data_IF_609093544604
#
_entry.id   IF_609093544604
#
_cell.length_a   1.000
_cell.length_b   1.000
_cell.length_c   1.000
_cell.angle_alpha   90.00
_cell.angle_beta   90.00
_cell.angle_gamma   90.00
#
_symmetry.space_group_name_H-M   'P 1'
#
loop_
_entity.id
_entity.type
_entity.pdbx_description
1 polymer ?
#
# COMPACT_ATOMS: atom_id res chain seq x y z
N UNK A 1 41.94 2.07 34.41
CA UNK A 1 39.77 1.60 34.33
C UNK A 1 40.15 1.54 33.03
N UNK A 2 39.77 0.50 32.13
CA UNK A 2 39.26 0.05 30.77
C UNK A 2 37.88 0.20 30.91
N UNK A 3 36.87 1.57 30.54
CA UNK A 3 35.61 1.33 30.22
C UNK A 3 35.16 0.65 29.70
N UNK A 4 34.36 -0.46 29.46
CA UNK A 4 33.57 -1.45 28.90
C UNK A 4 32.89 -0.76 28.45
N UNK A 5 32.37 -0.23 27.08
CA UNK A 5 30.46 -0.10 26.90
C UNK A 5 29.59 -1.28 27.01
N UNK A 6 28.40 -1.10 26.92
CA UNK A 6 27.49 -2.16 26.74
C UNK A 6 27.07 -1.55 25.28
N UNK A 7 26.76 -2.83 24.31
CA UNK A 7 26.16 -2.38 23.30
C UNK A 7 24.62 -1.58 22.80
N UNK A 8 24.21 -1.59 23.78
CA UNK A 8 23.15 0.09 23.48
C UNK A 8 24.16 1.88 24.00
N UNK A 9 25.22 1.64 24.60
CA UNK A 9 25.78 2.47 24.95
C UNK A 9 26.58 2.99 23.50
N UNK A 10 27.24 1.40 23.12
CA UNK A 10 27.76 1.86 21.44
C UNK A 10 26.59 2.15 20.43
N UNK A 11 25.89 1.93 20.33
CA UNK A 11 25.22 2.12 19.63
C UNK A 11 24.82 4.37 19.68
N UNK A 12 24.49 4.34 20.72
CA UNK A 12 23.95 6.16 21.12
C UNK A 12 25.38 6.50 21.22
N UNK A 13 26.83 6.35 21.40
CA UNK A 13 28.12 7.08 21.04
C UNK A 13 28.00 6.81 19.68
N UNK A 14 28.11 5.62 19.02
CA UNK A 14 28.18 6.00 17.29
C UNK A 14 27.02 6.82 16.55
N UNK A 15 25.89 7.08 16.79
CA UNK A 15 24.55 7.76 16.53
C UNK A 15 24.58 9.55 16.43
N UNK A 16 25.18 9.66 18.23
CA UNK A 16 25.16 10.98 18.98
C UNK A 16 26.52 11.50 18.32
N UNK A 17 27.98 10.84 17.70
CA UNK A 17 28.81 11.41 16.99
C UNK A 17 28.85 11.72 15.72
N UNK A 18 27.94 10.75 15.21
CA UNK A 18 27.54 10.62 13.51
C UNK A 18 26.52 11.74 13.23
N UNK A 19 25.65 11.60 14.07
CA UNK A 19 24.27 12.81 13.74
C UNK A 19 23.60 12.28 12.62
N UNK A 20 23.90 10.60 11.83
CA UNK A 20 23.24 10.08 10.92
C UNK A 20 22.45 8.99 10.91
N UNK A 21 21.51 8.68 10.59
CA UNK A 21 20.69 6.87 11.17
C UNK A 21 21.42 5.79 10.82
N UNK A 22 22.11 5.12 11.31
CA UNK A 22 23.20 3.78 11.02
C UNK A 22 22.47 2.59 10.68
N UNK A 23 22.49 1.60 10.12
CA UNK A 23 22.60 0.35 9.96
C UNK A 23 23.19 -0.53 11.03
N UNK A 24 23.06 -1.84 12.26
CA UNK A 24 24.06 -2.16 13.16
C UNK A 24 25.57 -2.54 12.50
N UNK A 25 25.59 -2.85 11.09
CA UNK A 25 26.57 -2.82 10.67
C UNK A 25 27.63 -1.96 10.57
N UNK A 26 27.00 -1.14 10.08
CA UNK A 26 27.52 0.66 10.54
C UNK A 26 28.00 1.15 11.82
N UNK A 27 26.91 0.96 12.72
CA UNK A 27 27.39 1.00 14.14
C UNK A 27 28.75 -0.22 14.52
N UNK A 28 28.85 -1.24 13.92
CA UNK A 28 29.91 -1.99 14.34
C UNK A 28 30.79 -1.39 13.82
N UNK A 29 30.72 -1.36 12.87
CA UNK A 29 32.68 -0.86 12.27
C UNK A 29 32.67 0.38 12.54
N UNK A 30 31.65 1.35 13.17
CA UNK A 30 32.27 2.65 13.93
C UNK A 30 32.72 1.95 14.72
N UNK A 31 32.41 1.37 16.06
CA UNK A 31 33.23 1.02 16.78
C UNK A 31 34.52 0.35 16.65
N UNK A 32 34.46 -0.49 16.10
CA UNK A 32 36.01 -0.82 15.37
C UNK A 32 37.49 0.05 15.03
N UNK A 33 36.64 0.87 14.08
CA UNK A 33 37.39 2.16 13.85
C UNK A 33 38.29 3.11 15.09
N UNK A 34 37.03 3.09 15.87
CA UNK A 34 37.31 3.70 17.05
C UNK A 34 37.79 3.16 18.30
N UNK A 35 38.09 2.10 18.20
CA UNK A 35 38.70 0.66 18.75
C UNK A 35 38.19 0.60 20.26
N UNK A 36 36.44 0.73 20.55
CA UNK A 36 35.80 1.02 21.66
C UNK A 36 35.82 -0.62 22.03
N UNK A 37 36.16 0.08 23.33
CA UNK A 37 36.28 -1.76 23.98
C UNK A 37 34.11 -2.13 24.29
N UNK A 38 33.88 -3.50 24.01
CA UNK A 38 32.56 -3.96 24.80
C UNK A 38 32.57 -4.84 25.20
N UNK A 39 31.87 -5.08 26.56
CA UNK A 39 32.19 -6.05 27.14
C UNK A 39 31.49 -8.05 26.47
N UNK A 40 31.35 -7.84 25.51
CA UNK A 40 30.86 -9.10 24.67
C UNK A 40 31.67 -10.36 24.75
N UNK A 41 31.74 -11.23 25.76
CA UNK A 41 32.11 -12.63 25.40
C UNK A 41 31.67 -13.11 24.53
N UNK A 42 30.83 -13.45 23.63
CA UNK A 42 30.40 -13.59 22.69
C UNK A 42 30.83 -14.16 21.29
N UNK A 43 30.78 -14.99 20.51
CA UNK A 43 31.29 -15.73 19.29
C UNK A 43 30.58 -14.84 18.17
N UNK A 44 29.39 -13.91 17.99
CA UNK A 44 28.77 -12.95 17.42
C UNK A 44 28.39 -11.82 18.25
N UNK A 45 29.19 -10.90 18.04
CA UNK A 45 28.90 -9.78 18.33
C UNK A 45 27.94 -8.65 17.66
N UNK A 46 27.76 -9.01 16.73
CA UNK A 46 26.78 -8.31 15.59
C UNK A 46 25.58 -8.39 15.43
N UNK A 47 25.18 -9.49 16.13
CA UNK A 47 23.60 -10.06 16.54
C UNK A 47 23.46 -9.76 18.15
N UNK A 48 24.46 -9.72 18.53
CA UNK A 48 24.46 -9.20 19.92
C UNK A 48 24.21 -7.62 20.22
N UNK A 49 24.21 -6.77 19.38
CA UNK A 49 24.18 -5.40 19.08
C UNK A 49 22.54 -5.05 18.40
N UNK A 50 22.84 -6.24 17.32
CA UNK A 50 21.67 -5.93 16.71
C UNK A 50 20.20 -6.67 17.68
N UNK A 51 20.24 -7.87 18.66
CA UNK A 51 19.27 -7.92 19.26
C UNK A 51 19.09 -6.89 20.55
N UNK A 52 20.25 -6.18 21.09
CA UNK A 52 20.29 -5.38 21.93
C UNK A 52 19.15 -4.17 21.72
N UNK A 53 19.63 -3.58 20.80
CA UNK A 53 18.91 -2.38 19.82
C UNK A 53 16.96 -2.98 19.85
N UNK A 54 17.11 -4.15 19.06
CA UNK A 54 15.55 -4.29 19.09
C UNK A 54 14.88 -4.76 20.03
N UNK A 55 15.76 -5.45 21.29
CA UNK A 55 14.80 -5.58 22.87
C UNK A 55 14.70 -4.33 23.34
N UNK A 56 15.78 -3.47 23.49
CA UNK A 56 15.01 -2.12 24.04
C UNK A 56 14.44 -1.68 23.20
N UNK A 57 14.42 -1.13 22.01
CA UNK A 57 12.77 -0.16 21.17
C UNK A 57 11.64 -1.15 21.84
N UNK A 58 11.74 -2.51 21.60
CA UNK A 58 10.69 -3.10 22.10
C UNK A 58 9.76 -3.06 23.64
N UNK A 59 10.89 -3.15 24.63
CA UNK A 59 10.43 -3.56 25.88
C UNK A 59 11.08 -2.09 27.00
N UNK A 60 11.62 -0.98 26.28
CA UNK A 60 12.01 0.41 27.04
C UNK A 60 11.02 1.39 26.54
N UNK A 61 9.84 2.00 27.07
CA UNK A 61 9.60 2.80 26.96
C UNK A 61 10.09 4.21 26.74
N UNK A 62 10.85 4.55 27.33
CA UNK A 62 11.96 5.83 27.44
C UNK A 62 13.10 5.36 26.75
N UNK A 63 13.26 4.17 25.38
CA UNK A 63 14.34 4.06 24.62
C UNK A 63 14.77 5.55 23.83
N UNK A 64 16.15 5.59 23.90
CA UNK A 64 16.90 6.54 23.08
C UNK A 64 17.11 6.52 21.64
N UNK A 65 16.88 5.20 21.44
CA UNK A 65 16.61 4.45 19.87
C UNK A 65 15.46 4.47 19.34
N UNK A 66 15.66 4.79 18.15
CA UNK A 66 14.29 4.92 17.30
C UNK A 66 14.62 4.46 15.81
N UNK A 67 13.68 3.24 15.34
CA UNK A 67 14.29 2.77 14.30
C UNK A 67 13.41 3.83 12.96
N UNK A 68 14.19 4.21 12.07
CA UNK A 68 14.13 4.92 10.95
C UNK A 68 13.92 4.69 9.26
N UNK A 69 13.69 3.28 9.29
CA UNK A 69 14.02 2.47 8.15
C UNK A 69 13.88 1.22 8.35
N UNK A 70 13.13 0.40 7.82
CA UNK A 70 12.90 -0.65 7.23
C UNK A 70 13.77 -1.60 6.63
N UNK A 71 14.19 -1.20 5.67
CA UNK A 71 14.76 -1.71 4.73
C UNK A 71 15.45 -0.92 3.78
N UNK A 72 16.82 -0.74 4.33
CA UNK A 72 17.95 -1.66 5.32
C UNK A 72 17.34 -0.78 6.59
N UNK A 73 17.65 -1.84 7.81
CA UNK A 73 16.92 -1.32 8.57
C UNK A 73 18.11 -0.18 9.94
N UNK A 74 17.66 1.16 9.68
CA UNK A 74 18.17 2.00 10.07
C UNK A 74 17.62 2.62 11.52
N UNK A 75 18.51 2.68 12.49
CA UNK A 75 18.80 3.45 13.57
C UNK A 75 19.19 5.21 13.84
N UNK A 76 18.25 5.53 14.60
CA UNK A 76 18.58 7.12 15.08
C UNK A 76 18.67 7.27 16.51
N UNK A 77 18.99 8.27 17.14
CA UNK A 77 18.34 8.56 18.37
C UNK A 77 16.94 9.36 18.57
N UNK A 78 16.40 8.81 19.08
CA UNK A 78 15.05 9.81 19.63
C UNK A 78 15.12 11.17 19.22
N UNK A 79 15.66 11.83 19.78
CA UNK A 79 15.76 13.92 19.46
C UNK A 79 16.01 14.30 18.62
N UNK A 80 16.09 13.34 17.62
CA UNK A 80 16.65 13.51 16.19
C UNK A 80 16.27 13.00 14.87
N UNK A 81 15.58 12.00 15.49
CA UNK A 81 15.30 10.52 14.65
C UNK A 81 13.55 10.65 13.42
N UNK A 82 13.23 11.48 14.13
CA UNK A 82 11.73 11.82 13.74
C UNK A 82 11.88 12.62 12.53
N UNK A 83 13.05 13.51 12.16
CA UNK A 83 12.73 13.99 10.93
C UNK A 83 12.77 13.10 9.48
N UNK A 84 13.80 12.11 10.20
CA UNK A 84 13.86 10.59 8.90
C UNK A 84 12.94 10.14 8.65
N UNK A 85 12.44 10.08 10.12
CA UNK A 85 10.92 9.04 9.98
C UNK A 85 10.37 9.65 8.97
N UNK A 86 9.93 10.99 8.76
CA UNK A 86 9.03 11.55 7.85
C UNK A 86 10.11 11.64 6.39
N UNK A 87 10.99 11.86 6.40
CA UNK A 87 11.87 11.75 4.52
C UNK A 87 11.69 10.87 4.43
N UNK A 88 11.79 9.07 5.29
CA UNK A 88 12.17 8.04 4.67
C UNK A 88 10.89 8.01 3.84
N UNK A 89 9.63 7.84 4.53
CA UNK A 89 8.02 7.54 4.63
C UNK A 89 8.12 8.65 3.15
N UNK A 90 8.64 9.91 3.38
CA UNK A 90 8.35 10.72 2.49
C UNK A 90 8.82 10.20 0.72
N UNK A 91 9.86 9.13 1.07
CA UNK A 91 10.85 8.93 -0.07
C UNK A 91 10.30 7.60 -0.43
N UNK A 92 9.69 6.21 0.68
CA UNK A 92 9.10 5.56 -0.25
C UNK A 92 7.71 5.33 -0.63
N UNK A 93 7.08 6.67 -0.25
CA UNK A 93 5.37 7.44 -1.04
C UNK A 93 6.02 7.27 -2.32
N UNK A 94 7.10 8.24 -2.64
CA UNK A 94 7.38 8.48 -4.23
C UNK A 94 7.49 7.40 -4.65
N UNK A 95 8.81 6.68 -4.42
CA UNK A 95 8.87 5.25 -4.72
C UNK A 95 8.14 4.52 -5.22
N UNK A 96 6.90 4.25 -4.23
CA UNK A 96 5.60 3.74 -4.72
C UNK A 96 4.38 4.04 -5.32
N UNK A 97 4.34 5.43 -5.83
CA UNK A 97 3.83 6.36 -6.92
C UNK A 97 4.28 6.07 -7.99
N UNK A 98 5.92 5.67 -7.82
CA UNK A 98 6.31 5.78 -9.31
C UNK A 98 5.78 4.59 -10.40
N UNK A 99 5.75 3.19 -9.52
CA UNK A 99 5.07 2.24 -10.07
C UNK A 99 3.18 2.05 -10.08
N UNK A 100 2.68 3.25 -9.94
CA UNK A 100 1.30 4.09 -9.99
C UNK A 100 1.07 4.42 -11.25
N UNK A 101 1.45 3.87 -12.70
CA UNK A 101 1.62 4.35 -13.67
C UNK A 101 0.47 3.91 -14.55
N UNK A 102 -0.31 4.60 -15.14
CA UNK A 102 -1.48 3.73 -16.32
C UNK A 102 -0.48 2.31 -17.10
N UNK A 103 0.22 2.88 -17.36
CA UNK A 103 0.92 1.47 -17.72
C UNK A 103 1.15 0.36 -17.30
N UNK A 104 1.77 0.13 -15.81
CA UNK A 104 1.68 -0.93 -14.89
C UNK A 104 0.17 -1.24 -14.51
N UNK A 105 -0.60 -0.44 -14.37
CA UNK A 105 -1.90 -0.33 -13.84
C UNK A 105 -2.78 -1.33 -14.91
N UNK A 106 -2.59 -1.38 -16.25
CA UNK A 106 -2.74 -1.91 -17.27
C UNK A 106 -2.77 -3.02 -17.76
N UNK A 107 -1.41 -3.46 -17.01
CA UNK A 107 -0.70 -5.00 -17.44
C UNK A 107 -1.44 -5.47 -16.15
N UNK A 108 -2.20 -5.01 -15.22
CA UNK A 108 -3.48 -5.55 -14.32
C UNK A 108 -4.96 -5.98 -14.85
N UNK A 109 -4.89 -5.44 -16.36
CA UNK A 109 -6.18 -5.71 -16.52
C UNK A 109 -6.95 -7.15 -17.12
N UNK A 110 -6.15 -7.86 -17.34
CA UNK A 110 -6.80 -9.18 -17.87
C UNK A 110 -6.12 -10.14 -16.39
N UNK A 111 -5.39 -10.06 -15.41
CA UNK A 111 -5.79 -10.43 -14.09
C UNK A 111 -7.34 -10.36 -13.12
N UNK A 112 -7.71 -8.87 -13.29
CA UNK A 112 -8.75 -8.50 -12.70
C UNK A 112 -9.85 -9.00 -13.67
N UNK A 113 -10.05 -9.23 -15.37
CA UNK A 113 -11.36 -9.07 -16.09
C UNK A 113 -11.43 -10.80 -15.71
N UNK A 114 -9.84 -11.60 -15.24
CA UNK A 114 -9.89 -12.69 -15.14
C UNK A 114 -11.18 -13.55 -13.45
N UNK A 115 -10.65 -12.54 -12.78
CA UNK A 115 -11.69 -12.57 -11.75
C UNK A 115 -12.86 -12.05 -11.42
N UNK A 116 -13.20 -11.12 -11.63
CA UNK A 116 -14.64 -10.22 -12.19
C UNK A 116 -15.46 -11.72 -13.16
N UNK A 117 -14.88 -12.32 -14.17
CA UNK A 117 -15.75 -13.11 -14.77
C UNK A 117 -15.49 -14.70 -13.79
N UNK A 118 -14.53 -14.75 -13.34
CA UNK A 118 -15.39 -16.49 -12.24
C UNK A 118 -15.88 -16.23 -11.28
N UNK A 119 -15.80 -15.21 -10.40
CA UNK A 119 -16.70 -13.96 -9.30
C UNK A 119 -18.14 -14.74 -9.30
N UNK A 120 -18.42 -15.55 -8.67
CA UNK A 120 -20.05 -15.46 -8.28
C UNK A 120 -20.68 -14.44 -7.99
N UNK A 121 -20.41 -13.05 -7.43
CA UNK A 121 -20.91 -11.81 -7.05
C UNK A 121 -21.41 -11.16 -8.81
N UNK A 122 -20.06 -11.25 -9.39
CA UNK A 122 -19.74 -10.52 -10.40
C UNK A 122 -20.20 -11.07 -12.06
N UNK A 123 -19.41 -12.08 -11.79
CA UNK A 123 -20.02 -12.61 -13.45
C UNK A 123 -20.21 -11.72 -14.68
N UNK A 124 -19.44 -11.25 -14.98
CA UNK A 124 -19.78 -9.92 -15.45
C UNK A 124 -18.89 -10.12 -16.88
N UNK A 125 -19.13 -9.86 -17.85
CA UNK A 125 -17.96 -9.10 -18.97
C UNK A 125 -17.32 -7.50 -19.05
N UNK A 126 -15.83 -7.46 -18.83
CA UNK A 126 -15.44 -6.36 -18.69
C UNK A 126 -14.76 -5.75 -19.78
N UNK A 127 -14.70 -4.59 -20.30
CA UNK A 127 -13.73 -3.50 -21.03
C UNK A 127 -12.63 -2.78 -20.76
N UNK A 128 -11.02 -2.76 -21.12
CA UNK A 128 -10.72 -1.64 -21.05
C UNK A 128 -11.32 -0.42 -21.47
N UNK A 129 -11.43 0.76 -20.79
CA UNK A 129 -11.75 2.25 -21.14
C UNK A 129 -10.05 3.05 -21.94
N UNK A 130 -9.54 3.12 -22.88
CA UNK A 130 -8.67 3.60 -23.17
C UNK A 130 -8.64 5.62 -23.27
N UNK A 131 -8.24 6.09 -22.24
CA UNK A 131 -8.08 7.33 -22.13
C UNK A 131 -6.98 8.39 -22.74
N UNK A 132 -6.56 7.23 -23.42
CA UNK A 132 -5.32 7.94 -24.46
C UNK A 132 -5.51 8.75 -25.62
N UNK A 133 -7.25 8.53 -25.82
CA UNK A 133 -7.68 8.64 -27.53
C UNK A 133 -8.42 9.65 -27.72
N UNK A 134 -8.44 10.60 -26.28
CA UNK A 134 -9.71 11.73 -26.18
C UNK A 134 -8.84 12.64 -27.48
N UNK A 135 -9.77 13.11 -28.00
CA UNK A 135 -9.01 14.32 -28.51
C UNK A 135 -9.18 15.75 -28.65
N UNK A 136 -9.88 16.11 -27.49
CA UNK A 136 -10.13 17.24 -27.22
C UNK A 136 -10.05 17.85 -25.52
N UNK A 137 -8.91 16.76 -24.88
CA UNK A 137 -8.77 17.76 -23.47
C UNK A 137 -7.15 17.70 -23.09
N UNK A 138 -6.27 19.12 -22.28
CA UNK A 138 -5.05 18.93 -21.82
C UNK A 138 -4.71 17.57 -20.99
N UNK A 139 -3.67 17.03 -21.22
CA UNK A 139 -3.17 16.46 -20.45
C UNK A 139 -3.49 16.56 -19.08
N UNK A 140 -4.54 15.85 -18.25
CA UNK A 140 -4.33 15.70 -17.25
C UNK A 140 -6.01 15.68 -16.76
N UNK A 141 -6.72 15.91 -17.61
CA UNK A 141 -8.35 16.52 -17.28
C UNK A 141 -8.85 15.03 -17.68
N UNK A 142 -8.29 13.81 -18.13
CA UNK A 142 -9.13 12.82 -18.54
C UNK A 142 -9.11 11.72 -17.46
N UNK A 143 -7.95 11.91 -16.16
CA UNK A 143 -8.17 10.72 -15.92
C UNK A 143 -9.33 11.00 -14.59
N UNK A 144 -10.04 11.99 -14.68
CA UNK A 144 -11.42 12.66 -13.85
C UNK A 144 -12.62 11.92 -14.47
N UNK A 145 -12.69 11.59 -15.62
CA UNK A 145 -13.55 11.33 -16.70
C UNK A 145 -14.11 10.25 -17.01
N UNK A 146 -13.47 8.98 -16.69
CA UNK A 146 -14.10 7.52 -16.92
C UNK A 146 -13.03 6.69 -16.03
N UNK A 147 -13.64 5.61 -15.84
CA UNK A 147 -12.87 4.57 -14.86
C UNK A 147 -11.87 4.11 -16.07
N UNK A 148 -10.90 2.88 -15.26
CA UNK A 148 -10.27 2.24 -16.32
C UNK A 148 -10.64 0.81 -16.93
N UNK A 149 -11.31 0.47 -16.26
CA UNK A 149 -12.51 -0.87 -16.61
C UNK A 149 -14.15 -0.80 -16.01
N UNK A 150 -15.40 -0.99 -17.48
CA UNK A 150 -16.71 -1.03 -16.95
C UNK A 150 -16.23 -2.40 -17.28
N UNK A 151 -17.47 -3.29 -16.11
CA UNK A 151 -18.31 -4.33 -16.15
C UNK A 151 -19.75 -3.94 -16.82
N UNK A 152 -20.46 -5.63 -17.66
CA UNK A 152 -22.09 -5.82 -17.31
C UNK A 152 -21.66 -6.75 -17.00
N UNK A 153 -23.36 -7.33 -16.22
CA UNK A 153 -23.58 -8.49 -16.48
C UNK A 153 -25.38 -8.68 -16.40
N UNK A 154 -25.62 -9.41 -17.25
CA UNK A 154 -26.96 -9.72 -17.60
C UNK A 154 -27.25 -10.88 -17.01
N UNK A 155 -28.44 -10.09 -16.63
CA UNK A 155 -29.14 -10.96 -14.98
C UNK A 155 -30.15 -11.91 -15.75
N UNK A 156 -30.51 -11.88 -16.97
CA UNK A 156 -31.45 -12.67 -17.31
C UNK A 156 -30.90 -13.81 -18.19
N UNK A 157 -30.02 -14.41 -18.22
CA UNK A 157 -29.26 -15.84 -18.75
C UNK A 157 -29.36 -16.55 -17.74
N UNK A 158 -29.17 -16.26 -16.43
CA UNK A 158 -29.12 -17.08 -15.12
C UNK A 158 -30.91 -17.14 -14.53
N UNK A 159 -32.16 -16.37 -14.93
CA UNK A 159 -33.18 -16.49 -15.17
C UNK A 159 -34.57 -17.21 -15.71
N UNK A 160 -34.92 -18.10 -15.06
CA UNK A 160 -36.39 -18.92 -15.36
C UNK A 160 -37.39 -17.91 -16.37
N UNK A 161 -37.74 -18.15 -16.95
CA UNK A 161 -39.00 -17.59 -17.71
C UNK A 161 -40.27 -16.53 -17.11
N UNK A 162 -40.41 -17.06 -16.42
CA UNK A 162 -41.27 -16.90 -15.15
C UNK A 162 -40.42 -15.21 -13.86
N UNK A 163 -39.33 -15.48 -14.02
CA UNK A 163 -38.95 -14.52 -13.05
C UNK A 163 -38.68 -13.42 -14.31
N UNK A 164 -37.95 -13.48 -15.24
CA UNK A 164 -37.74 -12.69 -16.47
C UNK A 164 -39.02 -11.57 -16.23
N UNK A 165 -40.41 -11.99 -16.63
CA UNK A 165 -41.74 -11.71 -16.95
C UNK A 165 -41.92 -10.98 -16.03
N UNK A 166 -41.47 -11.59 -14.10
CA UNK A 166 -41.82 -10.32 -13.02
C UNK A 166 -41.08 -9.21 -13.15
N UNK A 167 -39.50 -9.26 -13.45
CA UNK A 167 -38.83 -8.29 -13.78
C UNK A 167 -38.76 -7.23 -14.35
N UNK A 168 -39.39 -7.53 -15.82
CA UNK A 168 -40.43 -6.56 -17.02
C UNK A 168 -41.14 -6.08 -16.23
N UNK A 169 -42.14 -6.67 -15.77
CA UNK A 169 -43.10 -6.08 -15.04
C UNK A 169 -42.77 -5.58 -13.78
N UNK A 170 -42.06 -5.48 -12.77
CA UNK A 170 -41.22 -4.53 -12.14
C UNK A 170 -40.34 -3.35 -12.04
N UNK A 171 -40.31 -3.31 -13.83
CA UNK A 171 -39.38 -2.19 -14.36
C UNK A 171 -37.53 -2.36 -13.82
N UNK A 172 -37.66 -3.71 -13.34
CA UNK A 172 -36.31 -3.71 -12.89
C UNK A 172 -35.21 -3.69 -13.86
N UNK A 173 -34.25 -3.23 -13.91
CA UNK A 173 -33.04 -3.06 -14.76
C UNK A 173 -32.57 -4.63 -15.38
N UNK A 174 -32.66 -4.74 -16.45
CA UNK A 174 -31.97 -6.22 -17.18
C UNK A 174 -30.15 -6.56 -16.70
N UNK A 175 -29.68 -5.60 -16.90
CA UNK A 175 -28.32 -5.18 -16.08
C UNK A 175 -27.53 -5.14 -14.82
N UNK A 176 -27.06 -5.65 -14.66
CA UNK A 176 -25.97 -4.60 -13.70
C UNK A 176 -24.91 -4.01 -14.11
N UNK A 177 -24.57 -2.74 -14.05
CA UNK A 177 -23.04 -1.99 -14.63
C UNK A 177 -22.20 -2.46 -13.48
N UNK A 178 -20.98 -2.25 -13.53
CA UNK A 178 -20.09 -2.22 -12.88
C UNK A 178 -18.51 -1.32 -13.03
N UNK A 179 -17.92 -0.44 -12.66
CA UNK A 179 -16.57 0.53 -12.43
C UNK A 179 -15.39 0.19 -11.92
N UNK A 180 -14.68 -0.35 -12.11
CA UNK A 180 -13.34 -0.29 -11.71
C UNK A 180 -12.27 0.52 -11.99
N UNK A 181 -11.55 1.37 -10.63
CA UNK A 181 -10.45 1.81 -10.89
C UNK A 181 -9.25 1.39 -10.53
N UNK A 182 -8.15 1.30 -11.14
CA UNK A 182 -6.82 0.48 -10.96
C UNK A 182 -5.70 1.33 -10.13
N UNK A 183 -5.16 0.94 -9.23
CA UNK A 183 -4.13 1.28 -8.60
C UNK A 183 -2.67 -0.29 -8.29
N UNK A 184 -1.65 0.00 -8.91
CA UNK A 184 -0.54 -1.19 -8.23
C UNK A 184 -0.13 -0.38 -7.01
N UNK A 185 -0.60 0.22 -5.92
CA UNK A 185 -0.03 0.35 -4.76
C UNK A 185 -1.02 1.38 -4.54
N UNK A 186 -1.49 0.79 -2.48
CA UNK A 186 -2.45 1.95 -2.15
C UNK A 186 -1.82 2.23 -0.97
N UNK A 187 -1.45 3.33 -0.27
CA UNK A 187 -0.95 3.68 0.78
C UNK A 187 -1.24 4.93 1.19
N UNK A 188 -1.00 5.62 2.76
CA UNK A 188 -1.98 6.43 3.05
C UNK A 188 -2.11 7.74 2.29
N UNK A 189 -0.80 8.29 1.54
CA UNK A 189 0.19 9.28 0.78
C UNK A 189 -1.10 9.32 -0.32
N UNK A 190 -1.61 8.65 -1.01
CA UNK A 190 -2.43 8.90 -1.92
C UNK A 190 -3.89 7.87 -1.68
N UNK A 191 -4.05 7.25 -0.87
CA UNK A 191 -5.47 7.04 -0.59
C UNK A 191 -6.81 7.80 -0.59
N UNK A 192 -6.53 9.06 -0.40
CA UNK A 192 -7.89 9.95 -0.99
C UNK A 192 -7.66 10.27 -2.32
N UNK A 193 -6.56 10.34 -3.16
CA UNK A 193 -6.42 10.69 -4.71
C UNK A 193 -7.50 9.98 -4.99
N UNK A 194 -6.91 8.65 -4.91
CA UNK A 194 -6.74 7.52 -5.96
C UNK A 194 -8.60 7.17 -5.35
N UNK A 195 -9.14 7.42 -4.44
CA UNK A 195 -10.12 6.90 -3.71
C UNK A 195 -11.67 7.98 -4.34
N UNK A 196 -11.30 9.12 -4.30
CA UNK A 196 -11.97 10.32 -4.79
C UNK A 196 -11.92 10.25 -6.30
N UNK A 197 -10.98 9.61 -7.11
CA UNK A 197 -11.18 9.42 -8.37
C UNK A 197 -11.91 8.18 -8.76
N UNK A 198 -12.07 6.97 -8.24
CA UNK A 198 -12.98 6.40 -8.20
C UNK A 198 -14.43 6.46 -8.28
N UNK A 199 -14.48 7.41 -6.94
CA UNK A 199 -15.73 8.05 -6.57
C UNK A 199 -16.09 8.68 -7.70
N UNK A 200 -15.37 9.98 -8.58
CA UNK A 200 -15.43 10.38 -9.77
C UNK A 200 -16.08 10.05 -10.70
N UNK A 201 -14.98 8.84 -11.20
CA UNK A 201 -15.13 8.00 -12.44
C UNK A 201 -16.42 7.04 -12.26
N UNK A 202 -16.83 6.51 -11.17
CA UNK A 202 -18.09 5.34 -10.74
C UNK A 202 -18.70 5.47 -10.30
N UNK A 203 -19.56 6.70 -10.19
CA UNK A 203 -20.81 7.23 -8.95
C UNK A 203 -21.85 6.95 -10.56
N UNK A 204 -21.91 6.93 -11.16
CA UNK A 204 -22.59 6.19 -12.55
C UNK A 204 -23.17 5.14 -12.56
N UNK A 205 -22.51 4.02 -12.42
CA UNK A 205 -22.20 2.51 -12.22
C UNK A 205 -23.18 2.32 -10.91
N UNK A 206 -23.99 0.98 -11.31
CA UNK A 206 -24.46 0.29 -10.35
C UNK A 206 -23.53 -0.04 -8.88
N UNK A 207 -22.37 -0.70 -9.41
CA UNK A 207 -21.20 -0.81 -8.14
C UNK A 207 -20.15 -0.33 -8.67
N UNK A 208 -19.01 0.24 -8.01
CA UNK A 208 -17.70 1.09 -8.12
C UNK A 208 -16.76 0.52 -7.41
N UNK A 209 -15.55 0.29 -7.81
CA UNK A 209 -14.66 -0.43 -6.77
C UNK A 209 -12.97 0.74 -6.78
N UNK A 210 -12.31 0.86 -6.44
CA UNK A 210 -11.40 0.76 -6.36
C UNK A 210 -10.37 -0.24 -5.97
N UNK A 211 -9.46 -0.74 -6.95
CA UNK A 211 -9.00 -2.22 -7.14
C UNK A 211 -7.39 -1.74 -7.21
N UNK A 212 -6.50 -2.31 -6.05
CA UNK A 212 -5.04 -2.43 -5.89
C UNK A 212 -4.69 -3.72 -5.49
N UNK A 213 -3.43 -4.25 -6.18
CA UNK A 213 -2.85 -5.37 -5.79
C UNK A 213 -1.96 -5.40 -4.82
N UNK A 214 -1.19 -4.18 -4.22
CA UNK A 214 -0.15 -3.65 -2.77
C UNK A 214 -1.16 -2.64 -1.91
N UNK A 215 -1.58 -3.44 -0.67
CA UNK A 215 -1.51 -2.00 0.36
C UNK A 215 -0.45 -1.85 1.60
N UNK A 216 -0.55 -0.91 1.61
CA UNK A 216 0.15 -0.54 2.92
C UNK A 216 -0.40 -1.33 4.27
N UNK A 217 0.80 -2.47 4.72
CA UNK A 217 0.14 -2.54 5.43
C UNK A 217 -0.24 -2.29 7.39
N UNK A 218 -0.73 -1.04 7.12
CA UNK A 218 -1.16 -0.17 7.81
C UNK A 218 -2.18 -0.19 8.72
N UNK A 219 -3.05 -0.26 9.85
CA UNK A 219 -4.24 -0.50 10.17
C UNK A 219 -5.16 0.87 10.09
N UNK A 220 -4.75 1.95 10.22
CA UNK A 220 -5.16 3.44 10.23
C UNK A 220 -5.68 3.42 8.14
N UNK A 221 -5.09 2.87 7.52
CA UNK A 221 -5.65 3.19 6.21
C UNK A 221 -6.83 1.95 5.93
N UNK A 222 -6.73 1.13 6.39
CA UNK A 222 -7.70 0.01 6.59
C UNK A 222 -9.21 1.12 6.97
N UNK A 223 -9.45 1.65 8.38
CA UNK A 223 -10.11 2.19 8.59
C UNK A 223 -10.85 3.54 8.31
N UNK A 224 -9.65 4.15 7.58
CA UNK A 224 -10.04 5.19 6.44
C UNK A 224 -10.65 4.81 5.20
N UNK A 225 -10.28 3.63 4.55
CA UNK A 225 -10.80 2.53 3.39
C UNK A 225 -12.17 2.31 3.74
N UNK A 226 -12.90 1.96 5.19
CA UNK A 226 -13.71 1.88 5.61
C UNK A 226 -14.44 2.83 5.67
N UNK A 227 -14.43 4.00 6.31
CA UNK A 227 -14.92 4.88 6.66
C UNK A 227 -15.66 5.95 5.20
N UNK A 228 -14.73 5.84 4.38
CA UNK A 228 -14.85 6.53 2.81
C UNK A 228 -15.77 5.18 2.35
N UNK A 229 -15.62 3.89 1.91
CA UNK A 229 -16.49 2.61 1.74
C UNK A 229 -18.27 3.29 2.10
N UNK A 230 -17.89 3.35 3.01
CA UNK A 230 -19.36 3.57 4.16
C UNK A 230 -20.12 5.28 3.65
N UNK A 231 -18.90 5.91 2.96
CA UNK A 231 -19.90 7.42 3.03
C UNK A 231 -19.78 7.72 1.40
N UNK A 232 -19.26 6.80 0.52
CA UNK A 232 -19.30 6.94 -1.19
C UNK A 232 -20.31 6.07 -1.63
N UNK A 233 -19.81 5.00 -0.95
CA UNK A 233 -20.38 3.81 -1.73
C UNK A 233 -19.36 3.13 -2.41
N UNK A 234 -18.03 3.16 -2.34
CA UNK A 234 -17.18 2.34 -3.66
C UNK A 234 -16.40 1.77 -2.54
N UNK A 235 -16.83 0.42 -3.14
CA UNK A 235 -15.77 -0.63 -2.75
C UNK A 235 -14.68 -1.13 -2.93
N UNK A 236 -13.84 -1.49 -1.83
CA UNK A 236 -12.49 -1.83 -1.95
C UNK A 236 -12.09 -3.06 -2.59
N UNK A 237 -11.04 -3.38 -3.66
CA UNK A 237 -10.63 -5.34 -4.10
C UNK A 237 -9.34 -4.93 -3.53
N UNK A 238 -8.69 -6.17 -3.43
CA UNK A 238 -8.01 -6.17 -3.08
C UNK A 238 -7.10 -7.61 -4.63
N UNK A 239 -6.66 -7.43 -5.20
CA UNK A 239 -6.32 -8.24 -6.27
C UNK A 239 -5.15 -8.91 -5.96
N UNK A 240 -5.20 -10.21 -6.15
CA UNK A 240 -3.78 -11.17 -6.11
C UNK A 240 -3.36 -11.43 -7.47
N UNK A 241 -2.57 -11.32 -8.25
CA UNK A 241 -2.37 -11.28 -9.75
C UNK A 241 -1.55 -12.77 -9.64
N UNK A 242 -1.27 -13.17 -8.76
CA UNK A 242 -0.61 -15.00 -9.06
C UNK A 242 -1.79 -15.81 -8.84
N UNK A 243 -2.84 -15.69 -8.19
CA UNK A 243 -4.21 -16.34 -8.54
C UNK A 243 -5.50 -15.63 -8.53
N UNK A 244 -5.88 -15.07 -9.63
CA UNK A 244 -6.72 -14.08 -10.08
C UNK A 244 -8.26 -14.83 -9.31
N UNK A 245 -8.23 -15.89 -9.68
CA UNK A 245 -9.72 -16.40 -9.24
C UNK A 245 -10.16 -16.94 -8.07
N UNK A 246 -8.87 -16.50 -7.10
CA UNK A 246 -9.31 -16.78 -5.57
C UNK A 246 -9.39 -15.75 -4.42
N UNK A 247 -9.51 -14.72 -5.07
CA UNK A 247 -9.55 -12.88 -4.36
C UNK A 247 -11.23 -13.32 -3.93
#
# INVERSE_FOLDING_TARGET
MSDSLSFLELAEKALSETREPMTVTEIWDFAKKKKLKTNSLGKTPLNSLSSSIYVDIKNNPKTILKQVSKRPARFALTEWGEVFVDQSFKLQSIYLEDDNTPQKERELHPNLARFIYSNSHFKAYVKTIYHEVSLKAKRGANRWLHPDIVGVRFAFEEYEPETLILQKLMGASDCTLYSFEMKVNLHFGNLREAYFQAVSNSSWANEGYLVAVNFEEDPDLMDELARLSKAFGIGVLKLDPTTPEAC
#
